data_IF_464889047824
#
_entry.id   IF_464889047824
#
_cell.length_a   1.000
_cell.length_b   1.000
_cell.length_c   1.000
_cell.angle_alpha   90.00
_cell.angle_beta   90.00
_cell.angle_gamma   90.00
#
_symmetry.space_group_name_H-M   'P 1'
#
loop_
_entity.id
_entity.type
_entity.pdbx_description
1 polymer ?
#
# COMPACT_ATOMS: atom_id res chain seq x y z
N UNK A 1 -3.75 55.31 -52.79
CA UNK A 1 -2.91 54.29 -52.81
C UNK A 1 -2.67 54.38 -50.95
N UNK A 2 -3.19 52.89 -50.47
CA UNK A 2 -3.53 52.74 -49.05
C UNK A 2 -3.07 51.31 -48.74
N UNK A 3 -1.95 51.48 -47.92
CA UNK A 3 -1.21 50.04 -47.55
C UNK A 3 -2.65 49.69 -46.34
N UNK A 4 -2.81 47.93 -46.55
CA UNK A 4 -3.26 47.36 -45.54
C UNK A 4 -2.20 47.22 -44.47
N UNK A 5 -2.51 46.79 -42.67
CA UNK A 5 -2.04 46.77 -42.05
C UNK A 5 -1.75 45.08 -41.83
N UNK A 6 -0.74 45.41 -41.21
CA UNK A 6 0.01 43.86 -40.97
C UNK A 6 -0.44 43.46 -39.48
N UNK A 7 -0.74 42.19 -39.63
CA UNK A 7 -1.74 41.53 -38.48
C UNK A 7 -0.71 40.89 -37.32
N UNK A 8 -0.70 41.28 -36.35
CA UNK A 8 0.14 40.86 -35.36
C UNK A 8 0.06 39.23 -35.73
N UNK A 9 1.34 38.08 -35.06
CA UNK A 9 1.79 37.02 -35.32
C UNK A 9 0.59 35.93 -34.58
N UNK A 10 0.36 35.10 -34.81
CA UNK A 10 0.05 34.36 -34.73
C UNK A 10 0.89 33.62 -33.45
N UNK A 11 0.71 33.38 -31.67
CA UNK A 11 1.17 32.87 -31.03
C UNK A 11 1.80 31.62 -31.01
N UNK A 12 3.14 31.08 -30.98
CA UNK A 12 3.29 29.54 -31.09
C UNK A 12 2.30 28.53 -29.66
N UNK A 13 2.48 27.36 -30.09
CA UNK A 13 1.37 27.00 -29.24
C UNK A 13 2.16 26.94 -27.81
N UNK A 14 1.26 27.02 -26.88
CA UNK A 14 2.24 27.10 -25.70
C UNK A 14 2.76 25.68 -24.82
N UNK A 15 2.00 24.49 -25.77
CA UNK A 15 2.90 23.01 -25.17
C UNK A 15 4.24 23.14 -25.82
N UNK A 16 4.72 23.08 -27.10
CA UNK A 16 5.98 23.31 -27.22
C UNK A 16 7.01 23.50 -26.66
N UNK A 17 6.64 24.85 -26.12
CA UNK A 17 7.86 25.35 -25.64
C UNK A 17 8.19 25.06 -24.11
N UNK A 18 7.60 24.06 -23.63
CA UNK A 18 7.61 23.48 -21.93
C UNK A 18 8.19 22.16 -22.41
N UNK A 19 7.82 21.56 -23.43
CA UNK A 19 8.21 20.03 -24.06
C UNK A 19 9.95 20.22 -24.31
N UNK A 20 9.70 21.52 -25.27
CA UNK A 20 10.99 21.75 -25.79
C UNK A 20 12.30 22.45 -24.46
N UNK A 21 12.09 22.69 -23.79
CA UNK A 21 12.53 23.12 -22.63
C UNK A 21 12.71 21.85 -21.42
N UNK A 22 12.12 21.01 -21.57
CA UNK A 22 12.53 19.63 -20.85
C UNK A 22 13.42 18.82 -21.47
N UNK A 23 13.11 18.61 -23.00
CA UNK A 23 13.77 17.43 -23.34
C UNK A 23 15.37 17.97 -23.78
N UNK A 24 15.56 19.39 -24.50
CA UNK A 24 16.75 20.41 -23.95
C UNK A 24 17.83 19.93 -22.58
N UNK A 25 16.82 20.04 -21.45
CA UNK A 25 17.34 19.85 -20.02
C UNK A 25 17.56 18.21 -20.21
N UNK A 26 17.34 17.30 -20.21
CA UNK A 26 17.21 16.23 -19.97
C UNK A 26 18.37 15.59 -20.81
N UNK A 27 18.68 16.10 -21.97
CA UNK A 27 19.81 15.49 -22.94
C UNK A 27 21.17 16.53 -22.04
N UNK A 28 21.13 17.72 -21.78
CA UNK A 28 22.00 18.30 -21.43
C UNK A 28 22.42 17.96 -19.58
N UNK A 29 21.32 17.07 -19.12
CA UNK A 29 21.80 16.49 -18.00
C UNK A 29 22.68 15.17 -18.18
N UNK A 30 22.30 14.14 -19.35
CA UNK A 30 22.75 13.27 -19.72
C UNK A 30 23.82 13.74 -20.24
N UNK A 31 24.23 14.39 -21.09
CA UNK A 31 25.44 15.21 -21.73
C UNK A 31 26.67 15.37 -20.80
N UNK A 32 26.56 16.01 -19.71
CA UNK A 32 27.15 16.88 -19.11
C UNK A 32 27.83 16.85 -17.56
N UNK A 33 25.84 15.86 -17.19
CA UNK A 33 25.65 16.32 -15.74
C UNK A 33 24.80 17.60 -15.32
N UNK A 34 24.15 16.93 -14.45
CA UNK A 34 22.97 18.09 -13.80
C UNK A 34 24.00 19.51 -13.27
N UNK A 35 24.80 18.92 -12.05
CA UNK A 35 25.63 20.03 -11.56
C UNK A 35 26.44 20.80 -12.51
N UNK A 36 27.07 20.37 -13.72
CA UNK A 36 27.62 21.28 -14.91
C UNK A 36 26.58 22.24 -15.69
N UNK A 37 25.46 21.97 -15.58
CA UNK A 37 24.14 22.49 -16.76
C UNK A 37 23.60 23.71 -16.26
N UNK A 38 23.53 24.54 -16.40
CA UNK A 38 22.97 26.00 -16.22
C UNK A 38 21.54 26.36 -16.90
N UNK A 39 20.99 26.66 -16.53
CA UNK A 39 19.35 27.47 -17.37
C UNK A 39 19.52 28.11 -18.15
N UNK A 40 21.13 28.86 -18.35
CA UNK A 40 21.31 29.64 -19.85
C UNK A 40 21.89 28.22 -20.56
N UNK A 41 22.31 27.76 -20.41
CA UNK A 41 22.49 26.71 -21.32
C UNK A 41 21.36 25.59 -22.03
N UNK A 42 20.14 25.66 -20.60
CA UNK A 42 19.02 24.93 -21.05
C UNK A 42 18.72 26.12 -22.39
N UNK A 43 18.41 27.30 -22.08
CA UNK A 43 17.58 28.39 -22.72
C UNK A 43 18.28 28.31 -24.70
N UNK A 44 19.71 28.20 -24.27
CA UNK A 44 20.13 27.83 -25.51
C UNK A 44 19.89 26.94 -26.51
N UNK A 45 20.27 25.96 -25.98
CA UNK A 45 20.05 24.27 -26.56
C UNK A 45 18.68 24.63 -26.67
N UNK A 46 17.38 24.77 -26.34
CA UNK A 46 15.97 24.92 -26.67
C UNK A 46 16.07 26.38 -27.58
N UNK A 47 16.47 27.09 -28.11
CA UNK A 47 16.29 28.09 -28.49
C UNK A 47 15.37 29.13 -27.87
N UNK A 48 15.26 29.40 -26.83
CA UNK A 48 14.28 30.19 -26.27
C UNK A 48 14.91 31.01 -25.16
N UNK A 49 14.30 31.78 -24.85
CA UNK A 49 14.34 33.31 -23.85
C UNK A 49 14.53 32.80 -22.22
N UNK A 50 15.69 33.23 -21.64
CA UNK A 50 15.90 32.81 -19.77
C UNK A 50 14.55 33.73 -19.46
N UNK A 51 13.89 34.88 -20.02
CA UNK A 51 12.31 34.77 -19.71
C UNK A 51 11.42 33.49 -20.03
N UNK A 52 11.46 33.22 -20.93
CA UNK A 52 10.70 32.20 -21.01
C UNK A 52 10.78 30.81 -20.16
N UNK A 53 11.94 30.99 -20.34
CA UNK A 53 12.05 29.43 -19.14
C UNK A 53 11.80 29.71 -17.46
N UNK A 54 11.49 30.77 -16.71
CA UNK A 54 10.96 31.64 -16.14
C UNK A 54 10.06 31.63 -15.65
N UNK A 55 8.79 31.20 -16.98
CA UNK A 55 7.91 31.66 -17.21
C UNK A 55 7.19 29.77 -16.95
N UNK A 56 7.64 29.00 -16.48
CA UNK A 56 7.64 28.12 -16.51
C UNK A 56 7.92 26.89 -15.31
N UNK A 57 9.62 27.26 -14.88
CA UNK A 57 9.92 26.80 -14.00
C UNK A 57 11.05 27.55 -13.32
N UNK A 58 10.62 27.37 -11.76
CA UNK A 58 11.72 28.37 -10.65
C UNK A 58 12.92 27.91 -10.94
N UNK A 59 13.35 26.88 -10.99
CA UNK A 59 14.73 26.20 -11.12
C UNK A 59 14.74 25.11 -12.46
N UNK A 60 16.14 24.12 -12.41
CA UNK A 60 16.30 23.52 -13.46
C UNK A 60 15.85 22.05 -12.99
N UNK A 61 15.64 22.15 -11.11
CA UNK A 61 15.17 20.46 -10.68
C UNK A 61 13.73 20.56 -11.25
N UNK A 62 12.97 21.41 -11.20
CA UNK A 62 11.48 21.72 -11.49
C UNK A 62 11.43 21.22 -12.63
N UNK A 63 11.72 21.10 -13.67
CA UNK A 63 12.00 20.64 -15.18
C UNK A 63 11.45 19.17 -14.98
N UNK A 64 12.24 18.26 -13.89
CA UNK A 64 11.86 16.94 -14.39
C UNK A 64 11.07 16.66 -13.50
N UNK A 65 10.13 17.40 -12.48
CA UNK A 65 9.29 17.15 -11.58
C UNK A 65 7.55 17.68 -12.21
N UNK A 66 7.52 19.07 -13.16
CA UNK A 66 6.53 19.61 -13.14
C UNK A 66 5.45 18.58 -13.59
N UNK A 67 5.44 17.60 -14.45
CA UNK A 67 4.00 16.59 -14.73
C UNK A 67 4.08 16.11 -13.71
N UNK A 68 4.52 15.97 -12.20
CA UNK A 68 4.11 15.10 -11.55
C UNK A 68 3.16 16.46 -10.37
N UNK A 69 3.54 17.31 -10.43
CA UNK A 69 3.38 18.80 -9.76
C UNK A 69 2.12 19.18 -10.29
N UNK A 70 2.10 18.96 -11.72
CA UNK A 70 0.72 19.45 -11.93
C UNK A 70 -0.28 18.11 -11.65
N UNK A 71 -0.40 16.97 -11.44
CA UNK A 71 -0.81 16.18 -10.74
C UNK A 71 -1.34 16.15 -9.89
N UNK A 72 -0.52 16.16 -8.58
CA UNK A 72 -0.42 16.44 -7.18
C UNK A 72 -1.20 17.79 -7.26
N UNK A 73 -1.42 19.21 -7.75
CA UNK A 73 -2.07 20.11 -7.98
C UNK A 73 -3.71 19.48 -8.18
N UNK A 74 -3.88 18.46 -9.31
CA UNK A 74 -5.48 18.54 -9.31
C UNK A 74 -5.83 17.09 -8.24
N UNK A 75 -4.82 16.54 -7.82
CA UNK A 75 -4.73 15.89 -6.43
C UNK A 75 -5.40 16.79 -5.09
N UNK A 76 -4.70 17.74 -4.91
CA UNK A 76 -5.17 18.54 -4.20
C UNK A 76 -6.46 19.11 -4.05
N UNK A 77 -6.99 19.39 -5.39
CA UNK A 77 -7.92 20.36 -5.55
C UNK A 77 -9.28 19.08 -5.63
N UNK A 78 -9.28 17.64 -6.33
CA UNK A 78 -10.01 16.53 -6.03
C UNK A 78 -10.22 16.04 -4.51
N UNK A 79 -9.36 16.31 -4.02
CA UNK A 79 -9.47 16.16 -2.57
C UNK A 79 -10.08 17.22 -1.57
N UNK A 80 -9.88 18.33 -2.15
CA UNK A 80 -10.61 19.56 -1.39
C UNK A 80 -12.10 19.27 -1.63
N UNK A 81 -12.61 19.31 -2.98
CA UNK A 81 -13.89 19.04 -3.55
C UNK A 81 -14.35 17.92 -2.90
N UNK A 82 -13.70 16.80 -2.54
CA UNK A 82 -14.42 15.60 -2.45
C UNK A 82 -15.49 15.21 -1.40
N UNK A 83 -16.45 14.73 -1.26
CA UNK A 83 -17.10 14.75 0.07
C UNK A 83 -16.09 14.06 1.32
N UNK A 84 -16.80 14.81 2.24
CA UNK A 84 -16.14 13.91 3.62
C UNK A 84 -17.09 12.68 4.45
N UNK A 85 -18.39 13.19 3.65
CA UNK A 85 -19.72 11.89 4.61
C UNK A 85 -19.34 10.32 4.15
N UNK A 86 -20.05 9.54 4.94
CA UNK A 86 -20.11 8.23 4.74
C UNK A 86 -19.18 6.98 5.62
N UNK A 87 -18.54 7.45 6.17
CA UNK A 87 -17.62 7.07 7.18
C UNK A 87 -16.32 6.60 6.78
N UNK A 88 -15.29 5.86 7.41
CA UNK A 88 -13.69 5.62 6.99
C UNK A 88 -13.64 4.70 5.63
N UNK A 89 -14.67 4.15 5.57
CA UNK A 89 -14.40 2.83 4.23
C UNK A 89 -14.88 3.93 3.24
N UNK A 90 -15.51 4.89 2.95
CA UNK A 90 -16.04 5.67 1.86
C UNK A 90 -15.13 6.94 1.73
N UNK A 91 -14.56 7.11 2.61
CA UNK A 91 -13.50 8.45 2.92
C UNK A 91 -12.61 7.51 1.80
N UNK A 92 -12.11 6.57 2.50
CA UNK A 92 -10.75 5.59 1.54
C UNK A 92 -10.72 5.33 0.38
N UNK A 93 -11.75 4.83 0.31
CA UNK A 93 -12.58 4.20 -1.22
C UNK A 93 -11.93 5.76 -1.95
N UNK A 94 -12.58 7.50 -1.91
CA UNK A 94 -12.70 8.15 -2.58
C UNK A 94 -10.86 8.87 -2.63
N UNK A 95 -10.53 8.79 -1.44
CA UNK A 95 -8.88 8.93 -1.75
C UNK A 95 -8.16 8.07 -2.56
N UNK A 96 -8.45 6.76 -2.79
CA UNK A 96 -7.94 5.68 -3.53
C UNK A 96 -8.45 6.06 -4.93
N UNK A 97 -9.39 6.51 -5.18
CA UNK A 97 -9.87 7.32 -6.53
C UNK A 97 -9.08 8.28 -7.16
N UNK A 98 -8.96 9.56 -6.02
CA UNK A 98 -8.29 10.69 -6.59
C UNK A 98 -6.84 10.28 -6.60
N UNK A 99 -6.41 9.23 -6.25
CA UNK A 99 -5.06 8.95 -6.00
C UNK A 99 -4.73 8.54 -7.87
N UNK A 100 -5.69 7.04 -7.72
CA UNK A 100 -5.91 6.99 -9.12
C UNK A 100 -5.55 7.32 -10.28
N UNK A 101 -6.32 8.89 -10.40
CA UNK A 101 -6.39 9.66 -11.46
C UNK A 101 -4.85 10.42 -11.57
N UNK A 102 -3.96 10.49 -10.48
CA UNK A 102 -2.52 10.69 -11.02
C UNK A 102 -2.21 10.18 -12.08
N UNK A 103 -2.20 9.09 -12.51
CA UNK A 103 -1.62 7.81 -13.32
C UNK A 103 -2.39 8.21 -14.67
N UNK A 104 -3.60 8.85 -14.71
CA UNK A 104 -4.40 9.27 -16.27
C UNK A 104 -3.75 9.84 -16.40
N UNK A 105 -3.33 9.45 -18.05
CA UNK A 105 -2.87 10.23 -19.25
C UNK A 105 -1.24 10.43 -18.37
N UNK A 106 -0.83 9.55 -17.82
CA UNK A 106 0.78 10.19 -17.17
C UNK A 106 1.52 9.45 -18.13
N UNK A 107 1.82 10.12 -19.51
CA UNK A 107 2.95 10.20 -20.64
C UNK A 107 4.23 10.04 -21.03
N UNK A 108 5.51 9.75 -21.39
CA UNK A 108 6.68 9.29 -21.27
C UNK A 108 7.05 11.44 -20.42
N UNK A 109 7.15 11.00 -19.47
CA UNK A 109 7.78 12.22 -18.55
C UNK A 109 9.30 12.36 -18.05
N UNK A 110 9.98 13.36 -18.08
CA UNK A 110 11.34 13.87 -17.94
C UNK A 110 11.40 13.09 -16.05
N UNK A 111 10.62 13.11 -15.48
CA UNK A 111 10.89 12.39 -14.52
C UNK A 111 11.38 10.62 -14.01
N UNK A 112 10.79 9.72 -15.34
CA UNK A 112 11.23 8.48 -15.66
C UNK A 112 12.40 8.65 -15.83
N UNK A 113 13.03 9.28 -17.27
CA UNK A 113 14.25 9.35 -17.55
C UNK A 113 15.30 9.96 -16.69
N UNK A 114 15.15 10.87 -15.52
CA UNK A 114 15.37 11.50 -14.69
C UNK A 114 15.78 10.06 -13.63
N UNK A 115 14.87 9.17 -13.12
CA UNK A 115 14.83 8.26 -12.50
C UNK A 115 15.98 7.52 -12.74
N UNK A 116 15.65 6.62 -14.32
CA UNK A 116 16.31 5.36 -14.48
C UNK A 116 17.97 6.02 -14.85
N UNK A 117 18.17 7.27 -15.41
CA UNK A 117 19.62 7.76 -15.30
C UNK A 117 20.07 8.94 -14.36
N UNK A 118 19.59 8.37 -12.71
CA UNK A 118 19.41 9.46 -11.99
C UNK A 118 21.53 9.49 -11.63
N UNK A 119 21.92 8.19 -11.61
CA UNK A 119 23.74 8.57 -11.34
C UNK A 119 24.05 9.27 -12.71
N UNK A 120 24.29 8.33 -14.17
CA UNK A 120 24.71 9.18 -14.98
C UNK A 120 24.44 10.96 -15.31
N UNK A 121 23.28 11.56 -14.56
CA UNK A 121 23.09 12.64 -14.68
C UNK A 121 23.94 12.82 -13.45
N UNK A 122 23.92 12.43 -12.49
CA UNK A 122 24.16 13.07 -11.09
C UNK A 122 23.46 13.56 -10.27
N UNK A 123 22.11 12.98 -9.79
CA UNK A 123 20.76 13.98 -9.27
C UNK A 123 20.43 12.73 -8.72
N UNK A 124 21.15 11.64 -8.11
CA UNK A 124 20.57 10.99 -7.06
C UNK A 124 20.14 12.01 -5.74
N UNK A 125 20.73 12.26 -4.94
CA UNK A 125 20.82 13.11 -3.71
C UNK A 125 19.69 14.29 -4.15
N UNK A 126 19.38 14.61 -5.44
CA UNK A 126 18.66 16.11 -5.85
C UNK A 126 17.16 15.58 -6.13
N UNK A 127 16.92 14.14 -6.49
CA UNK A 127 15.69 13.23 -6.54
C UNK A 127 15.31 12.89 -5.38
N UNK A 128 16.34 12.74 -4.63
CA UNK A 128 15.39 12.29 -2.92
C UNK A 128 14.83 13.39 -1.93
N UNK A 129 15.82 14.72 -2.49
CA UNK A 129 15.26 15.79 -1.66
C UNK A 129 13.81 16.53 -2.36
N UNK A 130 13.57 15.88 -3.77
CA UNK A 130 12.91 16.70 -4.63
C UNK A 130 11.46 15.75 -4.44
N UNK A 131 11.97 14.61 -4.28
CA UNK A 131 11.06 13.45 -3.97
C UNK A 131 10.29 13.61 -2.48
N UNK A 132 11.30 13.80 -1.67
CA UNK A 132 10.75 14.35 -0.36
C UNK A 132 9.54 15.37 -0.07
N UNK A 133 9.91 16.48 -0.99
CA UNK A 133 8.79 17.46 -1.32
C UNK A 133 7.59 17.27 -1.40
N UNK A 134 7.49 16.53 -2.63
CA UNK A 134 6.12 15.95 -3.39
C UNK A 134 5.44 14.70 -2.08
N UNK A 135 6.40 13.87 -1.82
CA UNK A 135 5.29 12.85 -0.71
C UNK A 135 5.20 14.12 0.27
N UNK A 136 5.53 14.56 0.80
CA UNK A 136 5.33 15.54 1.99
C UNK A 136 3.89 16.54 1.31
N UNK A 137 3.65 17.05 0.06
CA UNK A 137 2.59 17.54 -0.43
C UNK A 137 1.16 16.63 -0.49
N UNK A 138 1.14 15.33 -0.61
CA UNK A 138 0.49 14.82 -1.20
C UNK A 138 0.36 13.96 0.12
N UNK A 139 1.07 13.67 1.43
CA UNK A 139 0.33 13.60 2.51
C UNK A 139 -0.15 14.23 2.81
N UNK A 140 0.28 15.88 3.05
CA UNK A 140 -0.66 16.33 3.68
C UNK A 140 -2.46 16.97 3.13
N UNK A 141 -2.00 16.99 1.74
CA UNK A 141 -3.58 16.96 0.90
C UNK A 141 -4.44 15.97 1.98
N UNK A 142 -4.30 14.54 1.60
CA UNK A 142 -4.83 13.06 1.95
C UNK A 142 -5.08 13.73 3.93
N UNK A 143 -4.08 13.68 4.70
CA UNK A 143 -4.18 14.13 5.87
C UNK A 143 -5.08 15.26 5.98
N UNK A 144 -4.90 16.39 5.02
CA UNK A 144 -6.30 17.24 5.28
C UNK A 144 -7.73 16.64 5.16
N UNK A 145 -8.05 15.68 3.94
CA UNK A 145 -8.88 15.38 3.93
C UNK A 145 -9.27 14.19 4.69
N UNK A 146 -8.56 13.66 5.68
CA UNK A 146 -9.12 12.32 6.49
C UNK A 146 -9.00 13.44 7.64
N UNK A 147 -8.87 13.96 7.95
CA UNK A 147 -9.10 15.28 9.18
C UNK A 147 -10.45 16.12 9.09
N UNK A 148 -10.51 16.68 8.04
CA UNK A 148 -12.22 16.76 7.45
C UNK A 148 -13.28 15.79 7.63
N UNK A 149 -12.71 14.59 7.24
CA UNK A 149 -13.91 13.50 7.32
C UNK A 149 -13.71 12.73 8.90
N UNK A 150 -13.27 13.12 9.90
CA UNK A 150 -13.01 13.28 11.55
C UNK A 150 -12.09 12.51 12.03
N UNK A 151 -11.24 11.56 11.18
CA UNK A 151 -10.01 10.97 11.64
C UNK A 151 -9.15 11.59 13.04
N UNK A 152 -8.43 11.33 13.50
CA UNK A 152 -7.87 12.04 14.61
C UNK A 152 -6.36 12.38 13.70
N UNK A 153 -5.28 13.35 14.70
CA UNK A 153 -4.35 13.81 14.05
C UNK A 153 -3.36 12.59 13.40
N UNK A 154 -3.23 11.80 14.32
CA UNK A 154 -2.08 10.87 14.19
C UNK A 154 -2.87 9.93 13.12
N UNK A 155 -4.10 9.30 13.21
CA UNK A 155 -4.15 8.81 12.33
C UNK A 155 -4.24 9.37 10.40
N UNK A 156 -4.98 10.58 10.58
CA UNK A 156 -4.59 11.33 9.12
C UNK A 156 -3.48 11.09 8.93
N UNK A 157 -2.21 12.02 9.54
CA UNK A 157 -1.10 11.98 9.08
C UNK A 157 -0.29 10.27 9.03
N UNK A 158 -0.52 9.42 9.29
CA UNK A 158 -0.67 8.17 9.10
C UNK A 158 -0.69 7.90 7.87
N UNK A 159 -2.05 7.89 7.08
CA UNK A 159 -2.88 7.48 6.04
C UNK A 159 -2.74 8.73 5.08
N UNK A 160 -2.09 9.49 5.82
CA UNK A 160 -1.26 10.90 4.72
C UNK A 160 -0.26 10.54 3.97
N UNK A 161 1.18 10.11 5.05
CA UNK A 161 2.09 9.62 4.63
C UNK A 161 2.02 8.24 3.69
N UNK A 162 1.16 7.31 4.53
CA UNK A 162 1.51 6.03 3.45
C UNK A 162 1.11 6.54 1.79
N UNK A 163 0.06 7.16 1.60
CA UNK A 163 -0.58 7.56 0.27
C UNK A 163 0.68 8.43 -0.60
N UNK A 164 1.42 8.88 -0.24
CA UNK A 164 2.31 10.46 -0.47
C UNK A 164 3.60 9.04 -0.99
N UNK A 165 4.14 8.03 0.30
CA UNK A 165 5.13 7.10 0.07
C UNK A 165 4.64 6.33 -1.27
N UNK A 166 3.61 5.33 -1.29
CA UNK A 166 2.73 4.75 -2.48
C UNK A 166 2.64 5.89 -3.64
N UNK A 167 2.32 6.84 -4.00
CA UNK A 167 2.71 7.23 -5.09
C UNK A 167 3.94 7.29 -5.44
N UNK A 168 4.85 7.90 -4.78
CA UNK A 168 6.26 7.94 -5.47
C UNK A 168 6.79 6.18 -5.41
N UNK A 169 6.37 5.51 -4.90
CA UNK A 169 7.01 4.40 -5.06
C UNK A 169 6.40 3.15 -6.41
N UNK A 170 5.01 3.81 -6.48
CA UNK A 170 4.41 3.64 -7.89
C UNK A 170 5.24 4.01 -9.04
N UNK A 171 5.71 5.36 -9.08
CA UNK A 171 6.49 5.99 -10.05
C UNK A 171 7.62 5.57 -10.49
N UNK A 172 8.25 5.31 -9.54
CA UNK A 172 9.63 4.50 -8.99
C UNK A 172 9.91 3.08 -10.13
N UNK A 173 9.17 2.65 -9.31
CA UNK A 173 8.72 1.08 -10.57
C UNK A 173 8.75 1.42 -11.99
N UNK A 174 7.23 1.97 -11.90
CA UNK A 174 7.23 2.42 -13.51
C UNK A 174 8.46 2.97 -14.20
N UNK A 175 8.98 3.66 -13.87
CA UNK A 175 10.25 4.26 -14.12
C UNK A 175 11.38 2.89 -14.58
N UNK A 176 11.29 2.43 -13.63
CA UNK A 176 12.35 1.09 -13.99
C UNK A 176 11.73 0.19 -14.89
N UNK A 177 11.20 0.07 -15.09
CA UNK A 177 10.12 -1.26 -15.93
C UNK A 177 10.08 -0.59 -16.89
N UNK A 178 10.06 0.83 -17.24
CA UNK A 178 10.04 1.72 -18.37
C UNK A 178 8.81 2.03 -19.07
N UNK A 179 8.81 3.18 -18.68
CA UNK A 179 7.83 4.47 -18.70
C UNK A 179 7.30 4.53 -19.78
N UNK A 180 7.93 3.91 -21.21
CA UNK A 180 7.43 4.41 -22.74
C UNK A 180 6.51 3.11 -22.99
N UNK A 181 6.73 2.08 -21.76
CA UNK A 181 6.17 0.25 -22.87
C UNK A 181 5.18 0.05 -21.84
N UNK A 182 5.09 1.17 -20.68
CA UNK A 182 3.96 0.45 -19.32
C UNK A 182 2.89 2.04 -19.20
N UNK A 183 1.76 1.65 -18.70
CA UNK A 183 1.33 3.25 -18.48
C UNK A 183 1.62 2.42 -16.57
N UNK A 184 1.16 4.17 -16.05
CA UNK A 184 1.63 4.32 -14.59
C UNK A 184 0.16 3.66 -13.59
N UNK A 185 -0.76 3.89 -14.17
CA UNK A 185 -2.10 3.41 -13.30
C UNK A 185 -1.77 1.96 -12.38
N UNK A 186 -1.30 0.86 -13.58
CA UNK A 186 -1.24 -0.62 -13.01
C UNK A 186 -0.21 -0.77 -11.53
N UNK A 187 0.75 0.78 -11.38
CA UNK A 187 1.20 0.92 -10.42
C UNK A 187 1.02 1.51 -9.36
N UNK A 188 0.06 2.32 -9.60
CA UNK A 188 -0.72 3.34 -8.52
C UNK A 188 -2.01 2.08 -7.91
N UNK A 189 -2.27 1.42 -8.63
CA UNK A 189 -3.69 0.24 -8.11
C UNK A 189 -2.69 -0.80 -7.04
N UNK A 190 -1.70 -1.12 -7.36
CA UNK A 190 -0.96 -1.95 -6.77
C UNK A 190 -0.17 -1.79 -5.14
N UNK A 191 0.07 -0.29 -5.38
CA UNK A 191 0.24 0.29 -4.31
C UNK A 191 -0.84 1.17 -3.69
N UNK A 192 -1.66 1.26 -3.93
CA UNK A 192 -3.43 1.55 -3.13
C UNK A 192 -3.47 0.35 -2.27
N UNK A 193 -3.72 -1.06 -2.96
CA UNK A 193 -3.88 -2.28 -2.12
C UNK A 193 -3.09 -2.78 -1.18
N UNK A 194 -1.68 -1.93 -0.94
CA UNK A 194 -0.22 -2.20 -0.25
C UNK A 194 -0.87 -1.41 1.24
N UNK A 195 -1.28 0.02 0.48
CA UNK A 195 -1.89 0.96 1.76
C UNK A 195 -3.07 0.46 2.07
N UNK A 196 -3.76 0.38 1.44
CA UNK A 196 -5.48 -0.69 2.08
C UNK A 196 -5.05 -1.91 2.71
N UNK A 197 -3.88 -2.42 2.74
CA UNK A 197 -3.92 -3.83 3.69
C UNK A 197 -3.27 -3.05 4.56
N UNK A 198 -1.93 -2.09 4.48
CA UNK A 198 -1.31 -1.85 5.45
C UNK A 198 -2.35 -0.94 6.70
N UNK A 199 -3.29 0.02 6.36
CA UNK A 199 -3.97 0.81 7.09
C UNK A 199 -5.42 0.26 7.46
N UNK A 200 -6.12 -0.71 6.16
CA UNK A 200 -6.93 -1.14 6.25
C UNK A 200 -7.09 -2.70 6.89
N UNK A 201 -7.40 -3.10 8.43
CA UNK A 201 -7.95 -4.35 8.65
C UNK A 201 -9.34 -4.35 8.01
N UNK A 202 -9.67 -5.51 6.76
CA UNK A 202 -10.17 -6.43 6.51
C UNK A 202 -11.01 -4.28 6.07
N UNK A 203 -11.87 -4.83 4.42
CA UNK A 203 -12.40 -3.36 3.78
C UNK A 203 -13.67 -4.52 3.95
N UNK A 204 -14.78 -3.40 3.65
CA UNK A 204 -16.04 -3.16 3.64
C UNK A 204 -16.96 -4.72 3.87
N UNK A 205 -17.90 -4.82 4.54
CA UNK A 205 -18.91 -5.39 4.91
C UNK A 205 -19.57 -5.04 6.14
N UNK A 206 -21.07 -5.02 6.44
CA UNK A 206 -21.42 -4.70 7.80
C UNK A 206 -21.00 -5.04 9.06
N UNK A 207 -20.19 -6.48 9.17
CA UNK A 207 -19.29 -7.05 9.87
C UNK A 207 -17.88 -6.46 10.37
N UNK A 208 -17.93 -5.59 10.95
CA UNK A 208 -16.64 -5.00 11.40
C UNK A 208 -15.84 -5.80 12.51
N UNK A 209 -16.12 -6.76 12.55
CA UNK A 209 -15.63 -7.44 13.73
C UNK A 209 -16.11 -9.30 13.56
N UNK A 210 -15.53 -9.92 13.47
CA UNK A 210 -15.42 -11.23 14.41
C UNK A 210 -14.86 -11.79 15.38
N UNK A 211 -15.64 -12.25 16.60
CA UNK A 211 -15.31 -12.90 17.71
C UNK A 211 -15.93 -14.13 18.02
N UNK A 212 -14.78 -14.97 18.08
CA UNK A 212 -15.33 -16.59 18.54
C UNK A 212 -15.02 -16.42 20.23
N UNK A 213 -16.64 -16.51 20.60
CA UNK A 213 -16.11 -17.02 22.19
C UNK A 213 -16.46 -18.60 22.45
N UNK A 214 -15.31 -18.95 23.43
CA UNK A 214 -14.76 -20.11 23.76
C UNK A 214 -15.11 -20.44 25.43
N UNK A 215 -15.88 -20.65 25.95
CA UNK A 215 -16.08 -21.51 27.74
C UNK A 215 -15.30 -22.16 28.14
N UNK A 216 -14.65 -21.62 28.94
CA UNK A 216 -13.19 -22.25 29.61
C UNK A 216 -13.34 -22.94 30.81
N UNK A 217 -13.52 -24.11 31.45
CA UNK A 217 -13.54 -23.96 33.02
C UNK A 217 -12.44 -23.72 33.53
N UNK A 218 -11.28 -23.78 33.32
CA UNK A 218 -9.33 -23.75 33.66
C UNK A 218 -9.12 -22.16 32.84
N UNK A 219 -10.12 -21.44 33.04
CA UNK A 219 -10.28 -19.68 32.33
C UNK A 219 -8.95 -19.16 32.49
N UNK A 220 -7.74 -19.64 33.63
CA UNK A 220 -6.40 -18.92 33.60
C UNK A 220 -5.66 -20.09 32.98
N UNK A 221 -5.42 -20.86 33.00
CA UNK A 221 -5.09 -21.80 32.06
C UNK A 221 -5.34 -21.92 30.62
N UNK A 222 -6.12 -21.76 30.43
CA UNK A 222 -6.44 -21.38 29.26
C UNK A 222 -6.10 -20.06 28.13
N UNK A 223 -5.96 -19.49 29.08
CA UNK A 223 -5.89 -18.02 28.78
C UNK A 223 -4.10 -17.69 28.30
N UNK A 224 -3.89 -18.38 29.67
CA UNK A 224 -2.16 -18.59 29.45
C UNK A 224 -1.91 -18.94 28.53
N UNK A 225 -2.50 -20.16 27.84
CA UNK A 225 -2.26 -21.01 26.62
C UNK A 225 -1.99 -20.38 25.62
N UNK A 226 -3.32 -19.32 24.98
CA UNK A 226 -3.65 -18.67 24.34
C UNK A 226 -2.90 -17.80 24.12
N UNK A 227 -2.61 -16.76 25.11
CA UNK A 227 -1.82 -15.41 25.16
C UNK A 227 -0.19 -15.89 25.15
N UNK A 228 0.11 -16.54 25.81
CA UNK A 228 1.37 -17.21 25.94
C UNK A 228 2.51 -17.84 25.57
N UNK A 229 1.42 -18.71 24.75
CA UNK A 229 1.92 -20.42 24.29
C UNK A 229 1.64 -19.95 22.54
N UNK A 230 0.38 -19.43 22.13
CA UNK A 230 -0.07 -19.33 20.87
C UNK A 230 0.51 -18.14 20.37
N UNK A 231 0.80 -16.73 21.86
CA UNK A 231 1.08 -15.23 21.03
C UNK A 231 -0.05 -14.55 20.68
N UNK A 232 -0.99 -14.91 20.93
CA UNK A 232 -2.45 -14.01 21.06
C UNK A 232 -1.91 -13.18 22.17
N UNK A 233 -1.84 -11.34 21.04
CA UNK A 233 -1.83 -10.32 22.32
C UNK A 233 -3.15 -10.20 23.09
N UNK A 234 -2.97 -10.20 24.54
CA UNK A 234 -4.55 -9.70 24.91
C UNK A 234 -5.19 -7.85 24.57
N UNK A 235 -6.08 -7.60 23.60
CA UNK A 235 -6.75 -6.64 23.54
C UNK A 235 -7.51 -6.01 24.43
N UNK A 236 -8.60 -6.78 25.55
CA UNK A 236 -9.38 -6.42 26.05
C UNK A 236 -9.60 -7.34 27.48
N UNK A 237 -10.30 -7.31 28.72
CA UNK A 237 -10.48 -7.97 29.24
C UNK A 237 -11.26 -7.03 30.42
N UNK A 238 -12.43 -8.07 30.76
CA UNK A 238 -13.57 -7.79 31.90
C UNK A 238 -14.30 -8.40 32.68
N UNK A 239 -14.01 -8.32 34.22
CA UNK A 239 -13.96 -9.07 34.97
C UNK A 239 -15.50 -7.88 35.69
N UNK A 240 -16.91 -9.24 36.14
CA UNK A 240 -18.11 -9.07 36.46
C UNK A 240 -18.15 -9.19 38.04
N UNK A 241 -19.21 -9.29 38.66
CA UNK A 241 -19.71 -9.67 39.58
C UNK A 241 -19.94 -11.36 40.13
N UNK A 242 -19.54 -12.09 41.13
CA UNK A 242 -19.37 -13.37 41.19
C UNK A 242 -18.61 -14.27 40.53
N UNK A 243 -17.38 -13.66 40.12
CA UNK A 243 -16.22 -14.50 39.32
C UNK A 243 -16.52 -14.29 37.71
N UNK A 244 -17.22 -13.78 37.09
CA UNK A 244 -17.43 -13.89 35.48
C UNK A 244 -16.27 -13.03 35.19
N UNK A 245 -15.66 -13.50 33.95
CA UNK A 245 -14.47 -13.02 33.43
C UNK A 245 -14.34 -13.86 32.17
N UNK A 246 -13.87 -12.35 31.34
CA UNK A 246 -13.53 -12.88 29.90
C UNK A 246 -12.31 -12.07 29.25
N UNK A 247 -11.40 -12.28 28.56
CA UNK A 247 -10.12 -11.81 27.55
C UNK A 247 -10.21 -11.89 26.42
N UNK A 248 -10.22 -10.89 25.69
CA UNK A 248 -10.29 -10.62 24.28
C UNK A 248 -8.73 -11.16 24.06
N UNK A 249 -8.46 -12.07 23.00
CA UNK A 249 -7.40 -12.11 22.56
C UNK A 249 -7.43 -11.89 20.79
N UNK A 250 -6.83 -11.18 20.10
CA UNK A 250 -6.15 -10.90 18.56
C UNK A 250 -5.73 -12.00 18.29
N UNK A 251 -6.23 -12.42 16.93
CA UNK A 251 -6.07 -13.06 16.45
C UNK A 251 -5.30 -12.96 15.12
N UNK A 252 -4.43 -11.99 14.50
CA UNK A 252 -4.33 -11.32 13.12
C UNK A 252 -5.53 -10.80 12.52
N UNK A 253 -5.32 -11.74 11.32
CA UNK A 253 -6.15 -11.30 10.25
C UNK A 253 -7.09 -12.37 10.76
N UNK A 254 -8.46 -12.24 11.02
CA UNK A 254 -9.53 -13.54 10.93
C UNK A 254 -9.99 -13.49 9.41
N UNK A 255 -10.16 -14.59 9.07
CA UNK A 255 -10.92 -14.58 8.08
C UNK A 255 -12.07 -16.26 8.26
N UNK A 256 -13.53 -15.99 7.63
CA UNK A 256 -14.53 -17.08 7.83
C UNK A 256 -14.07 -17.95 6.53
N UNK A 257 -14.07 -19.15 6.75
CA UNK A 257 -13.58 -19.98 5.70
C UNK A 257 -15.28 -21.54 5.53
N UNK A 258 -15.43 -21.48 5.15
CA UNK A 258 -16.82 -22.04 4.46
C UNK A 258 -16.87 -23.20 3.71
N UNK A 259 -16.89 -24.61 4.21
CA UNK A 259 -16.32 -25.67 3.80
C UNK A 259 -17.98 -26.50 3.46
N UNK A 260 -17.85 -27.16 2.25
CA UNK A 260 -19.43 -28.29 2.44
C UNK A 260 -18.31 -29.56 2.42
N UNK A 261 -19.70 -30.26 3.31
CA UNK A 261 -18.66 -31.80 3.36
C UNK A 261 -17.69 -32.68 3.03
N UNK A 262 -18.25 -32.55 0.88
CA UNK A 262 -17.25 -33.04 -0.22
C UNK A 262 -15.58 -32.84 0.47
N UNK A 263 -15.80 -31.29 0.63
CA UNK A 263 -14.68 -30.37 0.82
C UNK A 263 -14.07 -30.42 2.54
N UNK A 264 -14.85 -31.07 3.27
CA UNK A 264 -13.98 -31.16 4.50
C UNK A 264 -13.57 -32.62 4.41
N UNK A 265 -14.21 -33.51 4.33
CA UNK A 265 -13.51 -34.95 3.80
C UNK A 265 -12.30 -35.01 2.71
N UNK A 266 -12.19 -34.73 1.96
CA UNK A 266 -11.27 -34.05 1.19
C UNK A 266 -10.05 -33.20 2.25
N UNK A 267 -10.57 -32.54 2.81
CA UNK A 267 -9.56 -31.61 3.71
C UNK A 267 -9.08 -32.96 5.04
N UNK A 268 -9.87 -33.88 5.18
CA UNK A 268 -9.49 -34.65 6.49
C UNK A 268 -8.62 -36.08 6.12
N UNK A 269 -9.27 -36.47 4.76
CA UNK A 269 -7.89 -37.30 4.01
C UNK A 269 -6.75 -36.74 3.43
N UNK A 270 -6.48 -35.60 4.00
CA UNK A 270 -5.37 -35.09 3.17
C UNK A 270 -4.86 -34.38 4.53
N UNK A 271 -5.10 -34.07 5.27
CA UNK A 271 -4.70 -32.88 6.57
C UNK A 271 -4.47 -34.22 7.80
N UNK A 272 -4.87 -35.36 7.85
CA UNK A 272 -5.20 -36.12 9.07
C UNK A 272 -5.69 -37.90 8.26
N UNK A 273 -4.89 -38.02 7.29
CA UNK A 273 -5.40 -39.29 6.87
C UNK A 273 -7.25 -39.91 6.60
N UNK A 274 -7.64 -38.84 6.89
CA UNK A 274 -9.63 -39.44 7.42
C UNK A 274 -9.50 -40.03 8.69
N UNK A 275 -8.30 -39.68 9.62
CA UNK A 275 -8.21 -40.40 11.12
C UNK A 275 -8.96 -39.96 12.21
N UNK A 276 -8.66 -38.24 12.26
CA UNK A 276 -8.91 -37.10 13.02
C UNK A 276 -9.68 -36.45 12.04
N UNK A 277 -11.36 -36.39 12.07
CA UNK A 277 -12.08 -35.89 11.81
C UNK A 277 -12.27 -34.05 11.87
N UNK A 278 -12.82 -33.26 11.53
CA UNK A 278 -12.81 -31.93 11.03
C UNK A 278 -14.05 -31.48 12.11
N UNK A 279 -13.74 -30.85 13.42
CA UNK A 279 -14.93 -30.40 14.19
C UNK A 279 -15.98 -29.24 13.37
N UNK A 280 -17.11 -29.22 13.45
CA UNK A 280 -18.09 -28.28 12.76
C UNK A 280 -17.46 -27.07 13.08
N UNK A 281 -16.70 -26.42 14.03
CA UNK A 281 -16.01 -25.01 13.69
C UNK A 281 -14.30 -25.10 14.54
N UNK A 282 -13.21 -24.52 13.74
CA UNK A 282 -12.03 -25.03 13.63
C UNK A 282 -11.73 -23.28 13.84
N UNK A 283 -10.54 -23.64 14.33
CA UNK A 283 -9.67 -22.55 14.07
C UNK A 283 -8.46 -22.35 13.67
N UNK A 284 -8.22 -21.79 12.51
CA UNK A 284 -7.23 -22.02 11.84
C UNK A 284 -6.08 -21.09 12.21
N UNK A 285 -4.55 -21.33 12.14
CA UNK A 285 -3.59 -20.05 12.77
C UNK A 285 -2.23 -20.04 11.38
N UNK A 286 -2.41 -19.29 10.73
CA UNK A 286 -0.82 -19.19 10.03
C UNK A 286 0.29 -18.77 10.89
N UNK A 287 1.55 -19.70 10.83
CA UNK A 287 2.69 -19.68 11.44
C UNK A 287 4.10 -19.64 10.50
N UNK A 288 4.84 -19.05 10.82
CA UNK A 288 5.95 -18.99 10.45
C UNK A 288 6.62 -20.65 10.61
N UNK A 289 6.64 -21.39 10.99
CA UNK A 289 6.96 -22.90 10.50
C UNK A 289 6.19 -23.61 11.90
N UNK A 290 5.51 -24.33 11.07
CA UNK A 290 4.17 -25.13 11.27
C UNK A 290 4.74 -26.40 12.33
N UNK A 291 6.50 -27.18 11.97
CA UNK A 291 6.73 -28.04 13.13
C UNK A 291 6.80 -27.73 14.43
N UNK A 292 7.97 -26.32 14.62
CA UNK A 292 8.70 -25.81 15.48
C UNK A 292 7.00 -25.00 16.38
N UNK A 293 6.11 -24.57 15.54
CA UNK A 293 4.70 -24.30 16.37
C UNK A 293 4.10 -25.42 16.96
N UNK A 294 3.70 -26.74 16.15
CA UNK A 294 2.99 -27.77 16.76
C UNK A 294 4.03 -28.43 18.38
N UNK A 295 5.05 -28.18 17.91
CA UNK A 295 6.28 -28.84 19.40
C UNK A 295 5.82 -28.05 20.42
N UNK A 296 6.00 -26.58 20.24
CA UNK A 296 5.92 -25.83 21.49
C UNK A 296 4.57 -26.28 22.18
N UNK A 297 3.19 -25.96 21.02
CA UNK A 297 1.91 -26.37 21.41
C UNK A 297 1.33 -27.76 22.34
N UNK A 298 2.48 -29.19 21.73
CA UNK A 298 1.89 -30.04 22.75
C UNK A 298 2.64 -30.08 23.67
N UNK A 299 3.91 -29.37 23.84
CA UNK A 299 4.26 -28.92 25.27
C UNK A 299 3.93 -28.16 25.96
N UNK A 300 3.30 -27.45 26.00
CA UNK A 300 2.21 -27.30 26.17
C UNK A 300 0.79 -27.27 26.63
N UNK A 301 0.77 -29.02 26.57
CA UNK A 301 -0.25 -29.68 26.73
C UNK A 301 -1.31 -29.64 25.17
N UNK A 302 -1.76 -28.97 24.54
CA UNK A 302 -2.12 -29.54 23.25
C UNK A 302 -2.28 -30.90 22.87
N UNK A 303 -3.26 -31.59 22.77
CA UNK A 303 -2.97 -32.60 21.96
C UNK A 303 -2.86 -32.68 20.58
N UNK A 304 -1.84 -33.89 19.71
CA UNK A 304 -1.63 -33.66 18.85
C UNK A 304 -2.27 -35.01 17.88
N UNK A 305 -3.44 -34.55 17.54
CA UNK A 305 -3.97 -35.00 16.61
C UNK A 305 -3.84 -35.30 15.13
N UNK A 306 -3.00 -34.57 14.30
CA UNK A 306 -2.14 -34.37 12.95
C UNK A 306 -1.05 -34.28 12.81
N UNK A 307 0.22 -34.70 12.75
CA UNK A 307 1.59 -33.90 12.61
C UNK A 307 1.66 -33.04 11.10
N UNK A 308 2.25 -32.35 11.22
CA UNK A 308 2.82 -31.67 10.20
C UNK A 308 3.06 -32.10 8.72
N UNK A 309 2.59 -31.74 8.07
CA UNK A 309 2.72 -32.15 6.40
C UNK A 309 2.23 -31.19 5.54
N UNK A 310 2.67 -31.84 4.01
CA UNK A 310 2.72 -30.76 3.27
C UNK A 310 1.16 -31.41 2.44
N UNK A 311 0.44 -30.33 2.02
CA UNK A 311 -1.06 -30.23 1.33
C UNK A 311 -1.16 -29.99 -0.20
N UNK A 312 -1.97 -30.18 -0.69
CA UNK A 312 -1.88 -30.22 -2.43
C UNK A 312 -2.24 -28.37 -2.60
N UNK A 313 -2.34 -27.85 -1.77
CA UNK A 313 -2.46 -26.34 -1.79
C UNK A 313 -0.81 -25.59 -1.37
N UNK A 314 -0.25 -26.35 -1.61
CA UNK A 314 1.36 -25.74 -1.04
C UNK A 314 1.90 -24.75 0.51
N UNK A 315 0.84 -25.94 1.09
CA UNK A 315 1.12 -25.31 2.61
C UNK A 315 1.69 -26.36 3.34
N UNK A 316 2.44 -26.24 4.57
CA UNK A 316 2.75 -27.43 5.79
C UNK A 316 1.43 -26.86 6.87
N UNK A 317 0.46 -28.05 6.90
CA UNK A 317 -0.27 -27.82 8.44
C UNK A 317 -0.46 -29.11 9.26
N UNK A 318 -0.65 -28.47 10.42
CA UNK A 318 -1.13 -29.64 11.80
C UNK A 318 -2.20 -29.36 12.47
N UNK A 319 -2.70 -30.54 12.86
CA UNK A 319 -3.84 -30.36 13.67
C UNK A 319 -3.69 -30.75 14.96
N UNK A 320 -4.24 -29.60 15.60
CA UNK A 320 -3.95 -30.38 17.34
C UNK A 320 -5.31 -29.98 18.16
N UNK A 321 -5.54 -30.69 19.24
CA UNK A 321 -6.75 -30.00 20.12
C UNK A 321 -6.03 -29.23 21.37
N UNK A 322 -6.24 -27.77 21.45
CA UNK A 322 -6.34 -27.20 22.61
C UNK A 322 -6.94 -27.02 23.74
N UNK A 323 -6.73 -26.26 24.93
CA UNK A 323 -7.23 -26.46 25.99
C UNK A 323 -8.99 -26.04 25.35
N UNK A 324 -9.90 -26.39 26.71
CA UNK A 324 -11.51 -25.94 26.38
C UNK A 324 -12.22 -26.64 25.14
N UNK A 325 -11.23 -27.81 24.66
CA UNK A 325 -11.88 -28.59 23.53
C UNK A 325 -11.88 -28.05 22.01
N UNK A 326 -11.16 -26.98 22.08
CA UNK A 326 -10.84 -26.36 20.75
C UNK A 326 -9.82 -27.04 19.60
N UNK A 327 -10.31 -27.94 18.66
CA UNK A 327 -9.63 -27.86 17.28
C UNK A 327 -8.46 -26.79 16.40
N UNK A 328 -7.80 -26.96 16.48
CA UNK A 328 -7.01 -26.35 15.86
C UNK A 328 -6.35 -26.76 14.65
N UNK A 329 -6.04 -26.36 13.91
CA UNK A 329 -5.30 -25.97 12.63
C UNK A 329 -4.10 -24.98 12.34
N UNK A 330 -2.72 -25.54 12.17
CA UNK A 330 -1.67 -24.92 12.10
C UNK A 330 -1.42 -24.88 10.61
N UNK A 331 -1.20 -23.93 10.14
CA UNK A 331 -0.73 -23.45 8.52
C UNK A 331 0.64 -23.01 8.13
N UNK A 332 1.10 -23.16 7.61
CA UNK A 332 2.52 -22.33 6.92
C UNK A 332 2.15 -22.24 5.21
N UNK A 333 2.19 -21.25 5.37
CA UNK A 333 2.10 -21.29 3.13
C UNK A 333 3.76 -21.33 2.84
N UNK A 334 4.27 -22.54 1.71
CA UNK A 334 5.80 -22.71 0.94
C UNK A 334 5.64 -21.98 -0.09
N UNK A 335 6.92 -20.90 -0.52
CA UNK A 335 7.18 -20.39 -1.96
C UNK A 335 6.61 -21.41 -2.75
N UNK A 336 6.27 -20.78 -3.90
CA UNK A 336 5.58 -21.27 -5.30
C UNK A 336 7.00 -21.58 -5.83
N UNK A 337 6.89 -22.76 -6.35
CA UNK A 337 7.71 -23.72 -7.40
C UNK A 337 7.86 -23.34 -9.00
#
# INVERSE_FOLDING_TARGET
>A
MTTPPVRPGAGRPRASSRETLAEAASELFLERGFAATSVADITTRAGVSRSSFFNYFASKSDILWAGLDERIEALVVALDAAPVEGGDAAVAARIRDVVAGVGADFAPDPLALGIVHATAMGIVDELEREAAVRRARIARAVAAHARAAGADRIRADVVGAAWGGAVLAAIEAWAQEGAGRTALAPFLDRAADAVSTAIGGAAEGEVSQLRVVVQAAAFEQTLAFYRDVVGMPQAEAYEADGGARVAILAAGRATLEIANPAQVEFIDRVETDGDAPSDRIRLAFQVADADAAATRLAEAGADVEARPRVTPWNSRNARLRGPAGLQLTLFQELDPH
#
